data_IF_788471550778
#
_entry.id   IF_788471550778
#
_cell.length_a   1.000
_cell.length_b   1.000
_cell.length_c   1.000
_cell.angle_alpha   90.00
_cell.angle_beta   90.00
_cell.angle_gamma   90.00
#
_symmetry.space_group_name_H-M   'P 1'
#
loop_
_entity.id
_entity.type
_entity.pdbx_description
1 polymer ?
#
# COMPACT_ATOMS: atom_id res chain seq x y z
N UNK A 1 18.08 3.34 -20.31
CA UNK A 1 17.15 4.51 -21.18
C UNK A 1 16.54 3.48 -22.68
N UNK A 2 17.83 3.07 -23.16
CA UNK A 2 17.55 2.33 -24.46
C UNK A 2 16.57 1.73 -25.00
N UNK A 3 16.58 0.95 -23.85
CA UNK A 3 15.90 -0.16 -24.22
C UNK A 3 14.20 0.12 -23.71
N UNK A 4 14.05 0.81 -22.49
CA UNK A 4 12.70 1.37 -22.03
C UNK A 4 12.08 2.49 -23.32
N UNK A 5 12.70 3.10 -24.15
CA UNK A 5 12.57 4.12 -24.84
C UNK A 5 11.95 3.24 -26.74
N UNK A 6 12.91 2.16 -26.51
CA UNK A 6 12.33 1.00 -27.08
C UNK A 6 11.36 0.17 -27.32
N UNK A 7 11.06 -0.14 -26.00
CA UNK A 7 9.60 -1.35 -25.60
C UNK A 7 8.75 -0.10 -26.06
N UNK A 8 8.75 1.42 -24.98
CA UNK A 8 7.43 2.10 -25.36
C UNK A 8 6.96 2.52 -26.61
N UNK A 9 8.21 2.28 -27.71
CA UNK A 9 7.99 2.84 -29.18
C UNK A 9 7.93 4.92 -29.14
N UNK A 10 9.03 5.31 -28.00
CA UNK A 10 8.95 6.39 -28.09
C UNK A 10 10.61 6.73 -28.54
N UNK A 11 10.72 8.27 -28.98
CA UNK A 11 12.30 8.40 -28.58
C UNK A 11 13.07 9.38 -27.85
N UNK A 12 14.20 9.09 -27.36
CA UNK A 12 14.61 9.67 -26.12
C UNK A 12 14.49 11.50 -25.98
N UNK A 13 14.17 11.92 -26.28
CA UNK A 13 13.68 12.94 -26.61
C UNK A 13 12.29 13.99 -26.16
N UNK A 14 11.55 12.53 -26.74
CA UNK A 14 10.22 12.60 -26.16
C UNK A 14 10.21 11.91 -24.50
N UNK A 15 10.87 10.96 -24.14
CA UNK A 15 10.84 10.62 -23.17
C UNK A 15 11.55 12.34 -21.82
N UNK A 16 12.73 12.89 -22.28
CA UNK A 16 12.75 13.77 -21.55
C UNK A 16 12.08 15.00 -21.41
N UNK A 17 11.03 15.24 -22.47
CA UNK A 17 10.09 15.74 -21.94
C UNK A 17 8.89 15.72 -20.70
N UNK A 18 8.92 14.43 -20.23
CA UNK A 18 8.08 14.20 -19.09
C UNK A 18 9.14 13.49 -18.09
N UNK A 19 9.68 13.41 -17.83
CA UNK A 19 10.86 12.29 -16.86
C UNK A 19 12.31 13.39 -17.12
N UNK A 20 12.85 13.43 -16.34
CA UNK A 20 14.10 13.90 -16.10
C UNK A 20 15.24 12.57 -15.83
N UNK A 21 14.96 11.53 -15.85
CA UNK A 21 14.94 9.83 -15.76
C UNK A 21 14.34 8.56 -15.50
N UNK A 22 14.74 7.82 -15.60
CA UNK A 22 13.98 6.75 -14.94
C UNK A 22 13.52 6.55 -13.78
N UNK A 23 14.15 7.10 -12.91
CA UNK A 23 13.83 6.82 -11.44
C UNK A 23 12.93 8.12 -11.11
N UNK A 24 12.79 9.40 -11.59
CA UNK A 24 11.67 10.46 -11.94
C UNK A 24 10.98 9.69 -12.11
N UNK A 25 10.50 8.90 -13.31
CA UNK A 25 9.26 8.41 -13.79
C UNK A 25 8.95 7.33 -12.94
N UNK A 26 10.11 6.23 -12.01
CA UNK A 26 9.28 5.11 -11.22
C UNK A 26 8.49 6.16 -10.01
N UNK A 27 9.24 7.28 -9.35
CA UNK A 27 8.51 8.21 -8.60
C UNK A 27 7.24 8.38 -8.72
N UNK A 28 7.17 9.18 -10.17
CA UNK A 28 5.93 9.30 -10.87
C UNK A 28 4.58 8.41 -10.67
N UNK A 29 5.21 7.53 -11.26
CA UNK A 29 4.48 5.97 -11.13
C UNK A 29 3.97 5.75 -9.86
N UNK A 30 4.79 5.80 -8.67
CA UNK A 30 4.50 5.30 -7.17
C UNK A 30 3.81 6.38 -6.94
N UNK A 31 3.71 7.67 -7.13
CA UNK A 31 2.86 8.75 -6.47
C UNK A 31 1.61 8.91 -7.09
N UNK A 32 1.45 8.31 -8.43
CA UNK A 32 0.16 8.29 -8.87
C UNK A 32 -0.86 6.97 -8.90
N UNK A 33 -0.22 6.01 -8.17
CA UNK A 33 -0.70 4.82 -7.67
C UNK A 33 -0.83 4.93 -6.07
N UNK A 34 -0.42 5.53 -5.60
CA UNK A 34 -0.04 6.28 -3.85
C UNK A 34 -1.75 7.16 -4.13
N UNK A 35 -2.02 8.36 -5.06
CA UNK A 35 -3.19 8.93 -5.25
C UNK A 35 -4.46 8.26 -5.52
N UNK A 36 -4.16 6.52 -6.34
CA UNK A 36 -5.47 5.94 -6.68
C UNK A 36 -5.58 5.42 -5.71
N UNK A 37 -5.24 4.83 -5.18
CA UNK A 37 -5.12 4.04 -3.38
C UNK A 37 -6.09 5.14 -2.63
N UNK A 38 -5.11 6.48 -2.36
CA UNK A 38 -5.94 6.99 -1.44
C UNK A 38 -7.69 7.68 -1.41
N UNK A 39 -7.58 7.55 -3.49
CA UNK A 39 -8.75 7.76 -4.01
C UNK A 39 -9.91 6.49 -3.19
N UNK A 40 -9.78 5.31 -3.18
CA UNK A 40 -10.06 4.00 -3.04
C UNK A 40 -10.42 4.47 -1.67
N UNK A 41 -9.40 4.95 -0.62
CA UNK A 41 -9.91 4.67 0.72
C UNK A 41 -10.87 5.51 1.10
N UNK A 42 -10.62 6.72 0.36
CA UNK A 42 -11.65 8.36 0.40
C UNK A 42 -13.30 7.68 0.16
N UNK A 43 -13.57 6.74 -0.47
CA UNK A 43 -14.84 6.29 -0.91
C UNK A 43 -15.89 6.15 -0.05
N UNK A 44 -16.63 7.35 0.19
CA UNK A 44 -17.52 7.20 1.19
C UNK A 44 -18.53 6.18 1.12
N UNK A 45 -19.12 5.52 0.24
CA UNK A 45 -19.72 4.41 -0.19
C UNK A 45 -18.96 3.36 0.76
N UNK A 46 -17.93 3.03 1.15
CA UNK A 46 -17.49 2.11 1.51
C UNK A 46 -16.61 2.03 2.81
N UNK A 47 -16.03 3.56 2.91
CA UNK A 47 -15.34 4.18 4.22
C UNK A 47 -15.64 3.36 5.49
N UNK A 48 -16.79 3.39 5.46
CA UNK A 48 -17.31 3.18 7.27
C UNK A 48 -16.92 1.00 7.51
N UNK A 49 -16.76 0.76 5.96
CA UNK A 49 -16.33 -1.14 6.12
C UNK A 49 -14.89 -1.46 5.89
N UNK A 50 -14.41 -0.98 7.48
CA UNK A 50 -12.46 -2.03 7.10
C UNK A 50 -12.62 -3.10 6.11
N UNK A 51 -13.30 -3.54 5.90
CA UNK A 51 -13.21 -5.28 5.22
C UNK A 51 -13.47 -4.30 3.49
N UNK A 52 -14.60 -4.20 3.47
CA UNK A 52 -14.51 -3.57 2.15
C UNK A 52 -13.52 -2.48 1.31
N UNK A 53 -12.73 -1.60 2.12
CA UNK A 53 -11.57 -0.69 2.01
C UNK A 53 -10.48 -1.54 1.71
N UNK A 54 -10.16 -2.73 2.46
CA UNK A 54 -9.43 -3.59 2.42
C UNK A 54 -9.49 -4.17 1.37
N UNK A 55 -10.21 -4.89 0.98
CA UNK A 55 -10.96 -5.78 -0.34
C UNK A 55 -10.27 -4.82 -1.60
N UNK A 56 -10.91 -3.12 -1.74
CA UNK A 56 -10.82 -3.02 -2.79
C UNK A 56 -9.18 -2.66 -2.93
N UNK A 57 -8.93 -2.07 -1.74
CA UNK A 57 -7.18 -1.35 -1.78
C UNK A 57 -6.71 -2.87 -2.11
N UNK A 58 -6.92 -4.26 -1.75
CA UNK A 58 -5.94 -5.63 -2.07
C UNK A 58 -6.26 -5.69 -3.60
N UNK A 59 -7.52 -5.36 -4.05
CA UNK A 59 -7.93 -5.76 -5.30
C UNK A 59 -7.03 -5.05 -6.56
N UNK A 60 -6.69 -3.83 -6.11
CA UNK A 60 -6.22 -2.45 -6.95
C UNK A 60 -4.57 -2.96 -7.19
N UNK A 61 -3.96 -3.58 -5.89
CA UNK A 61 -2.31 -3.77 -5.49
C UNK A 61 -2.45 -5.42 -6.75
N UNK A 62 -3.64 -6.41 -6.71
CA UNK A 62 -3.64 -7.65 -7.65
C UNK A 62 -3.34 -7.34 -8.69
N UNK A 63 -4.67 -6.29 -9.75
CA UNK A 63 -4.76 -5.87 -10.97
C UNK A 63 -3.56 -5.09 -11.42
N UNK A 64 -2.78 -4.70 -10.45
CA UNK A 64 -1.18 -3.81 -10.66
C UNK A 64 -0.10 -4.75 -10.45
N UNK A 65 -0.42 -5.62 -10.20
CA UNK A 65 0.70 -6.58 -9.28
C UNK A 65 2.06 -6.41 -10.00
N UNK A 66 2.24 -6.48 -11.20
CA UNK A 66 3.65 -6.40 -11.99
C UNK A 66 4.16 -5.13 -11.76
N UNK A 67 3.74 -3.64 -11.57
CA UNK A 67 4.21 -2.97 -11.23
C UNK A 67 4.94 -2.97 -9.76
N UNK A 68 3.80 -3.27 -8.82
CA UNK A 68 4.09 -3.18 -7.60
C UNK A 68 5.18 -4.21 -6.98
N UNK A 69 5.48 -5.26 -7.85
CA UNK A 69 6.23 -6.43 -7.57
C UNK A 69 7.51 -5.86 -8.04
N UNK A 70 7.85 -5.31 -8.89
CA UNK A 70 8.75 -4.41 -9.64
C UNK A 70 9.38 -3.17 -8.67
N UNK A 71 8.42 -2.46 -8.00
CA UNK A 71 8.89 -1.73 -7.21
C UNK A 71 9.29 -2.40 -5.83
N UNK A 72 8.83 -3.17 -5.60
CA UNK A 72 9.26 -4.08 -3.67
C UNK A 72 10.36 -4.77 -3.97
N UNK A 73 10.58 -4.63 -5.51
CA UNK A 73 12.40 -5.31 -5.64
C UNK A 73 13.73 -4.24 -5.92
N UNK A 74 12.52 -2.51 -5.98
CA UNK A 74 13.50 -1.78 -6.73
C UNK A 74 14.73 -1.24 -5.04
N UNK A 75 15.83 -0.84 -5.58
CA UNK A 75 17.02 -0.75 -4.13
C UNK A 75 16.48 1.14 -4.06
N UNK A 76 15.67 1.40 -4.93
CA UNK A 76 15.58 3.36 -4.77
C UNK A 76 14.00 3.38 -4.20
N UNK A 77 13.37 2.29 -3.17
CA UNK A 77 11.80 2.44 -3.01
C UNK A 77 12.01 1.64 -1.74
N UNK A 78 12.01 2.86 -0.49
CA UNK A 78 11.80 2.05 0.68
C UNK A 78 9.96 1.34 0.67
N UNK A 79 9.97 -0.07 -0.21
CA UNK A 79 8.82 -0.59 0.29
C UNK A 79 8.16 -0.87 1.25
N UNK A 80 8.36 -1.44 2.33
CA UNK A 80 8.08 -1.37 3.65
C UNK A 80 7.49 -0.31 4.31
N UNK A 81 8.43 0.50 4.24
CA UNK A 81 7.98 2.35 4.99
C UNK A 81 6.88 2.86 4.11
N UNK A 82 7.05 2.54 2.56
CA UNK A 82 5.59 2.76 2.17
C UNK A 82 4.37 2.64 2.52
N UNK A 83 4.41 1.38 2.34
CA UNK A 83 3.22 0.92 3.46
C UNK A 83 3.12 1.24 4.49
N UNK A 84 4.11 1.53 5.26
CA UNK A 84 3.43 1.69 6.35
C UNK A 84 2.75 3.79 6.66
N UNK A 85 3.98 4.45 5.88
CA UNK A 85 3.35 5.87 5.65
C UNK A 85 2.08 5.63 5.41
N UNK A 86 1.14 4.98 4.14
CA UNK A 86 -0.01 4.71 3.41
C UNK A 86 -1.06 4.05 4.43
N UNK A 87 -0.61 2.64 5.53
CA UNK A 87 -1.40 2.86 6.05
C UNK A 87 -1.45 3.94 7.60
N UNK A 88 -0.34 4.64 7.76
CA UNK A 88 -0.81 5.68 8.94
C UNK A 88 -1.28 7.17 8.43
N UNK A 89 -1.38 7.38 6.53
CA UNK A 89 -2.12 8.13 6.58
C UNK A 89 -3.59 7.91 6.43
N UNK A 90 -3.79 6.47 5.96
CA UNK A 90 -5.12 6.36 6.32
C UNK A 90 -5.45 6.05 7.87
N UNK A 91 -5.04 5.87 8.85
CA UNK A 91 -5.66 6.00 10.46
C UNK A 91 -5.62 7.27 10.60
N UNK A 92 -4.84 7.86 9.74
CA UNK A 92 -5.33 9.57 10.29
C UNK A 92 -7.07 10.45 10.32
N UNK A 93 -7.18 9.46 9.44
CA UNK A 93 -8.63 9.64 8.19
C UNK A 93 -9.43 8.82 9.61
N UNK A 94 -9.14 8.03 10.44
CA UNK A 94 -10.09 7.17 11.62
C UNK A 94 -9.96 8.03 12.74
N UNK A 95 -11.63 8.61 13.25
CA UNK A 95 -11.81 8.98 14.49
C UNK A 95 -11.52 8.46 15.57
N UNK A 96 -10.82 8.34 16.86
CA UNK A 96 -10.15 8.04 17.73
C UNK A 96 -9.22 6.98 17.63
N UNK A 97 -8.65 6.73 16.21
CA UNK A 97 -7.67 5.59 16.10
C UNK A 97 -6.44 5.57 16.87
N UNK A 98 -6.01 6.34 17.47
CA UNK A 98 -5.15 6.30 18.77
C UNK A 98 -5.32 5.36 20.06
N UNK A 99 -6.31 6.08 20.39
CA UNK A 99 -7.30 5.54 21.61
C UNK A 99 -7.61 4.20 21.33
N UNK A 100 -8.15 3.61 19.97
CA UNK A 100 -8.16 2.66 20.19
C UNK A 100 -7.54 1.56 19.75
N UNK A 101 -5.99 2.24 19.20
CA UNK A 101 -4.47 1.34 19.23
C UNK A 101 -4.36 0.98 20.47
N UNK A 102 -4.28 1.83 21.08
CA UNK A 102 -4.01 2.04 22.89
C UNK A 102 -4.21 0.81 23.57
N UNK A 103 -6.08 1.08 23.57
CA UNK A 103 -6.49 0.28 24.08
C UNK A 103 -6.40 -1.07 24.02
N UNK A 104 -6.19 -1.73 22.40
CA UNK A 104 -6.38 -3.13 22.13
C UNK A 104 -4.65 -3.43 22.59
N UNK A 105 -3.57 -2.62 22.48
CA UNK A 105 -2.39 -3.60 22.80
C UNK A 105 -2.02 -3.33 24.15
N UNK A 106 -2.80 -2.65 25.29
CA UNK A 106 -2.16 -2.47 26.67
C UNK A 106 -0.82 -2.30 26.79
N UNK A 107 -0.56 -1.33 25.94
CA UNK A 107 0.97 -0.79 25.96
C UNK A 107 0.77 0.98 25.31
N UNK A 108 2.05 1.78 25.48
CA UNK A 108 2.04 3.07 25.46
C UNK A 108 2.19 3.25 23.68
N UNK A 109 1.18 4.46 23.21
CA UNK A 109 0.77 4.57 22.01
C UNK A 109 1.72 4.08 21.12
N UNK A 110 3.04 4.78 20.84
CA UNK A 110 3.91 4.58 20.12
C UNK A 110 4.57 3.31 19.47
N UNK A 111 4.57 1.98 20.82
CA UNK A 111 4.80 0.89 20.37
C UNK A 111 3.82 0.01 19.76
N UNK A 112 2.65 0.48 20.66
CA UNK A 112 1.10 0.19 19.92
C UNK A 112 1.21 0.12 18.69
N UNK A 113 1.18 1.49 18.11
CA UNK A 113 1.02 2.06 16.62
C UNK A 113 2.25 1.32 15.74
N UNK A 114 3.30 1.15 16.10
CA UNK A 114 4.73 0.41 15.56
C UNK A 114 4.54 -1.02 15.26
N UNK A 115 3.76 -1.78 16.20
CA UNK A 115 3.39 -3.19 16.19
C UNK A 115 2.18 -3.66 15.21
N UNK A 116 1.16 -2.42 15.07
CA UNK A 116 0.02 -2.29 14.11
C UNK A 116 0.60 -2.19 13.31
N UNK A 117 0.95 -1.31 12.77
CA UNK A 117 1.91 -0.51 10.91
C UNK A 117 2.92 -1.75 10.63
N UNK A 118 3.97 -2.37 11.43
CA UNK A 118 4.66 -3.48 10.78
C UNK A 118 3.89 -4.55 10.53
N UNK A 119 2.51 -5.14 11.43
CA UNK A 119 1.43 -6.73 11.50
C UNK A 119 0.89 -6.46 10.10
N UNK A 120 0.74 -5.08 9.58
CA UNK A 120 0.07 -5.26 8.28
C UNK A 120 0.98 -4.99 7.07
N UNK A 121 2.11 -4.28 7.32
CA UNK A 121 3.33 -4.24 6.34
C UNK A 121 3.80 -5.47 5.64
N UNK A 122 4.28 -6.28 6.78
CA UNK A 122 5.04 -7.35 6.86
C UNK A 122 3.88 -8.38 6.09
N UNK A 123 2.65 -8.25 6.83
CA UNK A 123 1.66 -9.34 5.60
C UNK A 123 1.79 -8.97 4.35
N UNK A 124 1.41 -7.78 3.74
CA UNK A 124 1.47 -7.31 2.39
C UNK A 124 2.78 -7.46 1.55
N UNK A 125 4.08 -7.29 2.12
CA UNK A 125 5.18 -7.48 1.66
C UNK A 125 5.94 -8.82 1.95
N UNK A 126 5.20 -10.07 2.60
CA UNK A 126 5.80 -11.11 2.37
C UNK A 126 4.97 -11.83 1.03
N UNK A 127 3.23 -11.36 0.75
CA UNK A 127 2.16 -11.53 -0.05
C UNK A 127 3.19 -11.27 -1.53
N UNK A 128 3.60 -10.05 -1.83
CA UNK A 128 3.95 -9.27 -3.27
C UNK A 128 5.28 -10.31 -2.90
N UNK A 129 6.15 -10.34 -2.24
CA UNK A 129 7.22 -11.64 -2.32
C UNK A 129 7.08 -12.58 -3.07
N UNK A 130 5.77 -13.60 -2.62
CA UNK A 130 5.31 -14.71 -2.36
C UNK A 130 4.96 -14.96 -4.43
N UNK A 131 4.66 -13.48 -4.49
CA UNK A 131 4.33 -13.53 -5.96
C UNK A 131 2.47 -13.35 -6.31
N UNK A 132 2.51 -12.88 -4.69
CA UNK A 132 0.76 -12.45 -4.66
C UNK A 132 -0.26 -13.60 -5.15
N UNK A 133 0.45 -14.93 -4.64
CA UNK A 133 -0.54 -16.56 -4.86
C UNK A 133 -2.03 -16.30 -4.15
N UNK A 134 -1.98 -15.61 -2.81
CA UNK A 134 -3.18 -15.84 -2.27
C UNK A 134 -4.55 -14.85 -3.00
N UNK A 135 -5.35 -15.54 -3.06
CA UNK A 135 -6.38 -14.51 -3.58
C UNK A 135 -6.83 -12.76 -2.44
N UNK A 136 -7.46 -11.92 -3.26
CA UNK A 136 -7.74 -10.77 -2.51
C UNK A 136 -8.33 -11.08 -1.11
N UNK A 137 -9.81 -11.92 -1.48
CA UNK A 137 -10.28 -12.62 -0.27
C UNK A 137 -9.48 -12.78 1.00
N UNK A 138 -8.50 -14.26 0.04
CA UNK A 138 -7.69 -14.83 1.41
C UNK A 138 -6.80 -13.77 2.33
N UNK A 139 -6.23 -12.57 0.97
CA UNK A 139 -5.37 -12.07 2.00
C UNK A 139 -5.66 -11.09 3.01
N UNK A 140 -7.21 -10.57 2.59
CA UNK A 140 -8.02 -9.46 3.38
C UNK A 140 -8.66 -10.32 4.44
N UNK A 141 -8.82 -11.41 4.44
CA UNK A 141 -9.30 -12.19 5.63
C UNK A 141 -7.69 -12.46 6.98
N UNK A 142 -6.99 -12.69 6.07
CA UNK A 142 -5.63 -12.58 7.53
C UNK A 142 -4.99 -11.26 7.48
N UNK A 143 -5.16 -10.36 6.65
CA UNK A 143 -4.89 -8.86 7.24
C UNK A 143 -5.66 -8.57 8.42
N UNK A 144 -7.50 -8.86 8.05
CA UNK A 144 -8.23 -8.66 9.57
C UNK A 144 -8.02 -9.36 10.60
N UNK A 145 -7.76 -10.51 10.51
CA UNK A 145 -7.21 -11.00 11.79
C UNK A 145 -6.45 -10.53 12.68
N UNK A 146 -5.68 -10.07 12.24
CA UNK A 146 -4.19 -9.48 12.81
C UNK A 146 -4.59 -7.85 12.83
N UNK A 147 -4.97 -7.25 11.96
CA UNK A 147 -4.97 -6.30 12.55
C UNK A 147 -6.90 -5.23 12.70
N UNK A 148 -7.87 -6.29 12.60
CA UNK A 148 -8.80 -6.20 13.05
C UNK A 148 -8.82 -5.72 14.55
N UNK A 149 -9.04 -4.74 14.91
CA UNK A 149 -9.36 -3.99 16.14
C UNK A 149 -10.92 -4.50 16.47
N UNK A 150 -11.31 -5.30 15.90
CA UNK A 150 -12.92 -5.68 16.19
C UNK A 150 -13.76 -6.67 16.98
N UNK A 151 -12.24 -7.31 17.65
CA UNK A 151 -12.41 -7.93 19.07
C UNK A 151 -12.93 -7.34 19.86
N UNK A 152 -13.98 -5.96 19.71
CA UNK A 152 -14.22 -5.09 20.72
C UNK A 152 -15.83 -5.22 20.33
N UNK A 153 -16.63 -6.46 20.68
CA UNK A 153 -18.07 -6.82 21.16
C UNK A 153 -17.70 -8.10 21.96
#
# INVERSE_FOLDING_TARGET
MSDLTRTAGINRGTFYLHYVDKYDMADQFKNDTLDDLFHILSDESIYTDTRAVLFRTLTYVKENFEFIYAISKSAYVDFPKTIKDFVYEFLLTVPEFKETITTYYDIPYQYALEVYLSSIESIISLWVAKGGKESTEEITDIILKVAALEKMI
#
